data_IF_327117544540
#
_entry.id   IF_327117544540
#
_cell.length_a   1.000
_cell.length_b   1.000
_cell.length_c   1.000
_cell.angle_alpha   90.00
_cell.angle_beta   90.00
_cell.angle_gamma   90.00
#
_symmetry.space_group_name_H-M   'P 1'
#
loop_
_entity.id
_entity.type
_entity.pdbx_description
1 polymer ?
#
# COMPACT_ATOMS: atom_id res chain seq x y z
N UNK A 1 11.18 -5.63 -0.49
CA UNK A 1 9.95 -4.56 -0.29
C UNK A 1 10.77 -2.93 -0.57
N UNK A 2 10.00 -2.09 -1.41
CA UNK A 2 10.44 -1.00 -1.88
C UNK A 2 9.72 0.02 -1.16
N UNK A 3 9.65 1.21 -0.45
CA UNK A 3 9.23 1.93 0.13
C UNK A 3 9.49 3.80 -0.71
N UNK A 4 8.59 3.92 -1.37
CA UNK A 4 9.16 5.47 -1.89
C UNK A 4 7.76 6.38 -1.63
N UNK A 5 8.02 7.84 -1.58
CA UNK A 5 7.22 9.08 -0.49
C UNK A 5 7.26 10.12 -1.71
N UNK A 6 6.44 10.26 -2.69
CA UNK A 6 6.26 10.91 -3.57
C UNK A 6 4.48 11.78 -3.69
N UNK A 7 4.55 12.60 -3.23
CA UNK A 7 3.53 13.24 -2.70
C UNK A 7 2.40 14.29 -3.93
N UNK A 8 0.96 13.82 -4.24
CA UNK A 8 -0.59 14.78 -4.39
C UNK A 8 -0.68 14.47 -5.44
N UNK A 9 -0.64 13.19 -6.57
CA UNK A 9 -0.96 12.93 -7.62
C UNK A 9 -1.64 12.02 -7.28
N UNK A 10 -2.99 11.50 -8.19
CA UNK A 10 -3.73 10.56 -8.31
C UNK A 10 -2.48 9.18 -9.25
N UNK A 11 -1.56 8.66 -8.66
CA UNK A 11 -0.80 7.40 -8.62
C UNK A 11 0.80 8.21 -8.07
N UNK A 12 0.69 9.12 -7.19
CA UNK A 12 1.51 9.28 -6.33
C UNK A 12 0.90 9.39 -4.84
N UNK A 13 1.19 7.94 -4.52
CA UNK A 13 1.43 7.79 -3.20
C UNK A 13 2.43 8.35 -2.49
N UNK A 14 2.24 8.15 -0.60
CA UNK A 14 3.27 9.12 -0.13
C UNK A 14 4.04 7.76 0.41
N UNK A 15 3.21 6.69 0.02
CA UNK A 15 3.73 5.11 0.88
C UNK A 15 3.32 3.93 -0.28
N UNK A 16 4.27 3.89 -0.63
CA UNK A 16 4.13 2.29 -1.91
C UNK A 16 4.64 1.17 -1.39
N UNK A 17 4.18 -0.13 -1.24
CA UNK A 17 4.72 -1.57 -0.93
C UNK A 17 4.67 -2.51 -2.13
N UNK A 18 6.11 -2.79 -2.09
CA UNK A 18 5.57 -3.54 -3.34
C UNK A 18 5.59 -5.33 -2.56
N UNK A 19 4.56 -6.06 -3.16
CA UNK A 19 4.38 -7.42 -2.47
C UNK A 19 5.09 -8.52 -3.87
N UNK A 20 6.18 -9.10 -3.00
CA UNK A 20 7.01 -10.33 -4.54
C UNK A 20 5.79 -11.23 -4.06
N UNK A 21 5.95 -11.92 -5.47
CA UNK A 21 4.78 -13.25 -5.55
C UNK A 21 3.26 -13.60 -5.05
N UNK A 22 3.04 -12.19 -5.27
CA UNK A 22 1.61 -11.98 -4.61
C UNK A 22 0.72 -10.84 -5.20
N UNK A 23 -0.22 -11.07 -5.73
CA UNK A 23 -0.98 -9.78 -5.69
C UNK A 23 -2.05 -9.41 -4.87
N UNK A 24 -1.29 -7.87 -4.60
CA UNK A 24 -2.31 -6.56 -3.93
C UNK A 24 -3.58 -6.85 -4.42
N UNK A 25 -4.16 -6.80 -5.37
CA UNK A 25 -5.42 -6.90 -6.07
C UNK A 25 -5.16 -6.88 -7.40
N UNK A 26 -6.08 -8.28 -7.79
CA UNK A 26 -6.63 -8.81 -8.86
C UNK A 26 -7.21 -7.74 -9.22
N UNK A 27 -7.16 -7.32 -10.83
CA UNK A 27 -7.87 -6.31 -11.46
C UNK A 27 -7.23 -4.70 -11.62
N UNK A 28 -6.22 -4.61 -10.54
CA UNK A 28 -5.65 -3.03 -10.97
C UNK A 28 -4.81 -3.19 -11.79
N UNK A 29 -4.51 -2.05 -12.52
CA UNK A 29 -3.23 -1.24 -13.47
C UNK A 29 -1.85 -2.16 -12.72
N UNK A 30 -1.64 -1.98 -11.50
CA UNK A 30 -0.60 -2.36 -10.75
C UNK A 30 -0.69 -3.34 -9.62
N UNK A 31 -1.02 -4.15 -9.92
CA UNK A 31 -1.58 -5.53 -8.92
C UNK A 31 -0.52 -5.37 -8.08
N UNK A 32 0.69 -5.71 -7.93
CA UNK A 32 1.57 -5.85 -7.22
C UNK A 32 1.91 -4.79 -5.79
N UNK A 33 1.39 -3.35 -6.31
CA UNK A 33 1.92 -2.48 -5.84
C UNK A 33 0.80 -1.97 -4.65
N UNK A 34 0.68 -2.06 -3.68
CA UNK A 34 0.08 -1.03 -2.59
C UNK A 34 0.20 -0.10 -2.28
N UNK A 35 -0.53 1.07 -1.60
CA UNK A 35 -0.43 2.52 -1.93
C UNK A 35 -1.09 2.98 -0.97
N UNK A 36 -0.69 3.99 -0.27
CA UNK A 36 -1.27 4.85 1.10
C UNK A 36 -1.06 6.25 1.13
N UNK A 37 -2.00 7.22 1.08
CA UNK A 37 -1.52 8.75 0.84
C UNK A 37 -1.76 9.16 1.85
N UNK A 38 -0.59 10.46 2.88
CA UNK A 38 -0.86 11.32 4.16
C UNK A 38 -1.82 11.50 4.59
N UNK A 39 -2.89 11.78 3.52
CA UNK A 39 -4.15 12.89 4.12
C UNK A 39 -5.22 11.21 4.75
N UNK A 40 -4.64 9.67 4.36
CA UNK A 40 -5.27 8.92 5.39
C UNK A 40 -4.95 8.81 6.73
N UNK A 41 -6.30 9.03 7.35
CA UNK A 41 -5.88 9.42 8.90
C UNK A 41 -5.34 7.95 9.60
N UNK A 42 -5.17 6.61 9.32
CA UNK A 42 -4.30 5.72 9.58
C UNK A 42 -2.39 5.88 9.21
N UNK A 43 -2.37 6.87 8.01
CA UNK A 43 -1.40 6.98 7.35
C UNK A 43 0.08 6.17 8.47
N UNK A 44 -0.06 6.73 9.39
CA UNK A 44 1.37 6.84 10.29
C UNK A 44 1.35 5.32 11.22
N UNK A 45 0.12 4.88 11.33
CA UNK A 45 -0.04 3.74 12.23
C UNK A 45 0.76 2.59 10.98
N UNK A 46 -0.18 2.60 9.79
CA UNK A 46 0.52 1.51 8.57
C UNK A 46 1.56 2.09 8.76
N UNK A 47 2.35 3.13 8.57
CA UNK A 47 4.08 2.87 8.39
C UNK A 47 4.44 2.90 8.92
N UNK A 48 4.05 2.66 10.17
CA UNK A 48 5.16 2.26 11.69
C UNK A 48 5.21 0.94 11.63
N UNK A 49 3.92 0.15 11.55
CA UNK A 49 3.85 -1.12 11.09
C UNK A 49 4.62 -1.87 9.93
N UNK A 50 4.69 -1.30 8.87
CA UNK A 50 5.36 -2.00 7.81
C UNK A 50 6.72 -0.96 7.98
N UNK A 51 6.87 -0.48 8.47
CA UNK A 51 8.71 -0.37 8.89
C UNK A 51 9.15 -1.33 10.03
N UNK A 52 8.42 -1.37 11.10
CA UNK A 52 8.51 -2.42 11.95
C UNK A 52 8.78 -3.97 11.66
N UNK A 53 8.06 -4.24 10.69
CA UNK A 53 8.26 -5.78 9.58
C UNK A 53 9.32 -5.48 9.36
N UNK A 54 9.70 -4.67 8.45
CA UNK A 54 11.30 -4.62 7.70
C UNK A 54 12.31 -4.80 8.62
N UNK A 55 12.30 -4.30 9.71
CA UNK A 55 13.25 -4.38 10.78
C UNK A 55 13.55 -5.73 11.24
N UNK A 56 12.57 -6.35 12.35
CA UNK A 56 12.26 -7.25 12.75
C UNK A 56 12.00 -8.51 11.92
N UNK A 57 11.44 -8.67 11.15
CA UNK A 57 11.71 -9.48 9.97
C UNK A 57 9.88 -10.32 10.58
N UNK A 58 8.80 -9.73 11.37
CA UNK A 58 8.27 -10.32 11.61
C UNK A 58 6.71 -10.24 10.21
N UNK A 59 5.77 -11.31 10.63
CA UNK A 59 5.01 -11.38 9.03
C UNK A 59 4.09 -10.19 9.35
N UNK A 60 3.77 -9.71 8.51
CA UNK A 60 2.56 -8.47 7.84
C UNK A 60 1.51 -9.01 7.24
N UNK A 61 0.36 -8.59 8.11
CA UNK A 61 -1.25 -8.94 6.96
C UNK A 61 -1.32 -7.54 6.70
N UNK A 62 -1.76 -7.09 4.99
CA UNK A 62 -2.23 -6.19 4.62
C UNK A 62 -3.54 -6.28 4.08
N UNK A 63 -4.93 -5.73 4.72
CA UNK A 63 -6.07 -5.39 3.50
C UNK A 63 -5.55 -4.32 2.51
N UNK A 64 -5.79 -4.84 1.35
CA UNK A 64 -5.81 -3.70 0.54
C UNK A 64 -7.43 -3.94 -0.66
N UNK A 65 -7.61 -2.79 -1.05
CA UNK A 65 -8.96 -2.43 -1.81
C UNK A 65 -8.56 -2.10 -3.42
N UNK A 66 -9.13 -2.22 -4.62
CA UNK A 66 -9.04 -1.19 -6.20
C UNK A 66 -9.45 0.32 -5.83
N UNK A 67 -9.34 1.18 -5.83
CA UNK A 67 -9.36 2.13 -5.98
C UNK A 67 -9.31 3.08 -7.42
N UNK A 68 -10.52 3.42 -7.86
CA UNK A 68 -10.39 4.20 -9.66
C UNK A 68 -9.65 5.69 -9.37
N UNK A 69 -8.76 5.74 -10.31
CA UNK A 69 -8.26 6.99 -10.53
C UNK A 69 -9.61 7.48 -11.66
N UNK A 70 -9.71 8.97 -11.07
CA UNK A 70 -10.57 9.77 -11.86
C UNK A 70 -10.60 9.26 -13.25
N UNK A 71 -11.74 9.19 -13.85
CA UNK A 71 -11.67 9.11 -15.28
C UNK A 71 -11.20 7.77 -16.12
N UNK A 72 -10.96 6.94 -15.88
CA UNK A 72 -10.59 5.71 -16.87
C UNK A 72 -10.72 4.10 -15.90
N UNK A 73 -10.32 3.46 -16.82
CA UNK A 73 -10.57 1.42 -16.35
C UNK A 73 -8.91 1.52 -15.62
N UNK A 74 -8.08 2.84 -14.66
CA UNK A 74 -7.27 2.52 -14.52
C UNK A 74 -7.51 2.26 -12.81
N UNK A 75 -6.86 1.62 -12.04
CA UNK A 75 -7.24 1.37 -10.50
C UNK A 75 -5.82 0.75 -9.76
N UNK A 76 -5.48 1.57 -8.42
CA UNK A 76 -4.40 0.77 -7.73
C UNK A 76 -4.87 0.34 -6.64
N UNK A 77 -4.04 -0.28 -5.85
CA UNK A 77 -4.51 -1.23 -4.51
C UNK A 77 -4.40 0.06 -3.53
N UNK A 78 -5.77 0.64 -2.85
CA UNK A 78 -5.11 0.94 -1.50
C UNK A 78 -5.05 0.16 -0.26
N UNK A 79 -4.17 0.52 0.80
CA UNK A 79 -3.78 -0.23 1.84
C UNK A 79 -5.11 0.37 2.88
N UNK A 80 -5.98 -0.60 2.99
CA UNK A 80 -6.88 -0.50 4.18
C UNK A 80 -6.55 -0.57 5.47
N UNK A 81 -5.67 -1.51 5.96
CA UNK A 81 -5.49 -1.62 6.98
C UNK A 81 -3.78 -2.65 7.28
N UNK A 82 -3.22 -2.67 8.40
CA UNK A 82 -2.30 -3.30 8.14
C UNK A 82 -2.22 -3.85 9.59
N UNK A 83 -2.09 -5.23 10.27
CA UNK A 83 -1.31 -5.94 11.40
C UNK A 83 -0.07 -6.83 11.29
N UNK A 84 1.00 -6.61 12.05
CA UNK A 84 1.88 -7.56 12.57
C UNK A 84 1.44 -8.68 12.92
N UNK A 85 2.17 -10.13 12.57
CA UNK A 85 1.85 -11.43 13.42
C UNK A 85 2.96 -11.82 13.86
N UNK A 86 3.22 -12.26 14.85
CA UNK A 86 4.51 -12.50 15.39
C UNK A 86 4.71 -11.88 16.98
#
# INVERSE_FOLDING_TARGET
>A
MVVTANAGAPGNADLRVYLSGVSACPGATDPNWAFLNLTDPNYKAVLAAVLTSQTTGKTLVMGTQPVALGGGANSYCQILYVYLIG
#
